data_IF_404340737538
#
_entry.id   IF_404340737538
#
_cell.length_a   1.000
_cell.length_b   1.000
_cell.length_c   1.000
_cell.angle_alpha   90.00
_cell.angle_beta   90.00
_cell.angle_gamma   90.00
#
_symmetry.space_group_name_H-M   'P 1'
#
loop_
_entity.id
_entity.type
_entity.pdbx_description
1 polymer ?
#
# COMPACT_ATOMS: atom_id res chain seq x y z
N UNK A 1 -1.29 -20.94 -22.88
CA UNK A 1 -0.21 -21.95 -23.24
C UNK A 1 0.13 -21.78 -21.41
N UNK A 2 -0.08 -22.80 -20.68
CA UNK A 2 0.45 -23.13 -19.29
C UNK A 2 1.79 -23.49 -18.91
N UNK A 3 2.43 -21.98 -18.63
CA UNK A 3 3.96 -22.38 -18.04
C UNK A 3 3.70 -22.94 -16.04
N UNK A 4 4.16 -23.89 -16.04
CA UNK A 4 4.89 -24.03 -14.74
C UNK A 4 6.20 -24.33 -14.53
N UNK A 5 6.24 -23.76 -13.68
CA UNK A 5 7.94 -23.22 -12.82
C UNK A 5 8.10 -24.52 -11.81
N UNK A 6 9.29 -25.58 -12.18
CA UNK A 6 9.14 -26.13 -11.71
C UNK A 6 10.33 -25.93 -9.91
N UNK A 7 10.11 -26.59 -8.87
CA UNK A 7 10.21 -27.41 -7.80
C UNK A 7 12.01 -26.87 -7.40
N UNK A 8 12.01 -26.56 -5.90
CA UNK A 8 12.90 -26.31 -4.99
C UNK A 8 12.49 -26.22 -3.66
N UNK A 9 11.98 -27.00 -2.77
CA UNK A 9 12.33 -26.30 -1.38
C UNK A 9 11.05 -25.48 -0.73
N UNK A 10 9.80 -26.43 -0.24
CA UNK A 10 8.67 -26.11 0.15
C UNK A 10 8.01 -25.63 -0.80
N UNK A 11 7.25 -26.41 -1.35
CA UNK A 11 6.32 -26.26 -2.61
C UNK A 11 5.67 -24.47 -2.84
N UNK A 12 5.93 -23.68 -2.92
CA UNK A 12 5.56 -22.45 -3.50
C UNK A 12 5.39 -22.30 -5.48
N UNK A 13 4.37 -22.86 -5.55
CA UNK A 13 4.05 -22.51 -7.14
C UNK A 13 3.42 -21.47 -7.22
N UNK A 14 4.02 -20.69 -8.78
CA UNK A 14 3.69 -19.55 -9.03
C UNK A 14 3.18 -19.96 -10.49
N UNK A 15 1.63 -19.78 -10.73
CA UNK A 15 0.98 -19.64 -12.14
C UNK A 15 0.40 -18.35 -12.24
N UNK A 16 0.63 -17.76 -13.65
CA UNK A 16 0.54 -16.81 -14.51
C UNK A 16 -0.73 -17.01 -15.39
N UNK A 17 -1.85 -16.21 -15.20
CA UNK A 17 -2.67 -16.62 -16.09
C UNK A 17 -2.99 -15.38 -17.31
N UNK A 18 -2.67 -15.66 -18.37
CA UNK A 18 -2.79 -14.60 -19.50
C UNK A 18 -3.42 -14.88 -20.56
N UNK A 19 -3.91 -13.70 -21.14
CA UNK A 19 -5.48 -13.57 -22.08
C UNK A 19 -5.30 -12.28 -22.18
N UNK A 20 -5.97 -11.59 -23.41
CA UNK A 20 -6.32 -10.26 -23.80
C UNK A 20 -7.27 -9.92 -22.58
N UNK A 21 -7.96 -8.88 -23.22
CA UNK A 21 -9.40 -8.12 -22.12
C UNK A 21 -10.47 -9.03 -22.64
N UNK A 22 -10.98 -9.10 -21.24
CA UNK A 22 -12.97 -10.48 -21.87
C UNK A 22 -12.49 -11.51 -22.11
N UNK A 23 -11.38 -11.80 -21.77
CA UNK A 23 -11.70 -13.57 -22.09
C UNK A 23 -11.53 -14.68 -20.89
N UNK A 24 -11.75 -14.20 -19.92
CA UNK A 24 -12.42 -15.34 -18.76
C UNK A 24 -11.49 -15.24 -17.52
N UNK A 25 -10.52 -14.77 -17.50
CA UNK A 25 -9.55 -14.91 -16.83
C UNK A 25 -9.77 -14.65 -15.39
N UNK A 26 -10.72 -13.36 -14.97
CA UNK A 26 -11.19 -13.40 -13.76
C UNK A 26 -12.40 -14.57 -13.24
N UNK A 27 -12.98 -14.72 -13.95
CA UNK A 27 -13.95 -16.21 -13.92
C UNK A 27 -13.14 -17.23 -13.89
N UNK A 28 -12.22 -17.79 -14.42
CA UNK A 28 -11.44 -18.76 -14.74
C UNK A 28 -10.71 -18.89 -12.99
N UNK A 29 -10.23 -17.97 -12.50
CA UNK A 29 -9.66 -17.84 -11.28
C UNK A 29 -10.80 -18.15 -9.94
N UNK A 30 -11.96 -17.29 -10.34
CA UNK A 30 -13.01 -17.56 -9.28
C UNK A 30 -13.09 -18.72 -9.29
N UNK A 31 -13.46 -19.38 -10.32
CA UNK A 31 -14.06 -21.06 -10.70
C UNK A 31 -13.11 -22.02 -9.94
N UNK A 32 -11.58 -21.77 -9.93
CA UNK A 32 -10.59 -22.28 -9.41
C UNK A 32 -10.56 -22.89 -8.00
N UNK A 33 -10.53 -21.20 -7.72
CA UNK A 33 -10.72 -20.75 -6.24
C UNK A 33 -11.67 -21.56 -5.15
N UNK A 34 -12.97 -21.72 -6.04
CA UNK A 34 -14.48 -22.14 -5.51
C UNK A 34 -14.52 -23.40 -5.66
N UNK A 35 -13.88 -23.99 -6.20
CA UNK A 35 -13.55 -25.59 -6.42
C UNK A 35 -12.68 -25.88 -5.27
N UNK A 36 -11.91 -25.53 -5.64
CA UNK A 36 -10.51 -25.84 -4.53
C UNK A 36 -10.94 -25.66 -2.87
N UNK A 37 -11.31 -24.23 -2.71
CA UNK A 37 -12.17 -23.97 -1.10
C UNK A 37 -13.14 -25.43 -1.02
N UNK A 38 -14.00 -25.61 -1.71
CA UNK A 38 -14.82 -26.37 -1.45
C UNK A 38 -14.00 -28.15 -1.41
N UNK A 39 -13.53 -28.15 -2.12
CA UNK A 39 -12.43 -29.56 -2.10
C UNK A 39 -11.69 -30.03 -0.76
N UNK A 40 -11.13 -28.35 -0.47
CA UNK A 40 -10.19 -28.40 1.13
C UNK A 40 -11.06 -27.16 2.06
N UNK A 41 -11.89 -27.78 2.50
CA UNK A 41 -12.75 -26.47 3.38
C UNK A 41 -11.90 -26.40 4.92
N UNK A 42 -10.91 -26.69 5.17
CA UNK A 42 -9.81 -26.51 5.71
C UNK A 42 -8.81 -25.08 5.56
N UNK A 43 -8.86 -25.02 4.19
CA UNK A 43 -7.64 -24.37 3.62
C UNK A 43 -8.57 -22.97 3.87
N UNK A 44 -7.21 -21.73 3.63
CA UNK A 44 -7.12 -20.76 3.91
C UNK A 44 -7.29 -20.04 1.84
N UNK A 45 -8.06 -19.57 1.56
CA UNK A 45 -8.19 -19.22 0.27
C UNK A 45 -8.41 -17.59 0.28
N UNK A 46 -7.53 -16.86 -0.28
CA UNK A 46 -7.39 -15.28 -0.61
C UNK A 46 -7.59 -14.74 -2.01
N UNK A 47 -8.70 -13.93 -2.08
CA UNK A 47 -8.14 -13.19 -3.45
C UNK A 47 -8.20 -11.81 -3.21
N UNK A 48 -7.20 -11.23 -3.60
CA UNK A 48 -6.67 -10.27 -3.80
C UNK A 48 -7.13 -9.12 -4.77
N UNK A 49 -7.69 -8.16 -4.53
CA UNK A 49 -8.02 -7.33 -5.94
C UNK A 49 -7.97 -5.72 -5.19
N UNK A 50 -8.23 -4.91 -6.30
CA UNK A 50 -7.95 -3.25 -5.91
C UNK A 50 -9.28 -2.97 -4.85
N UNK A 51 -9.46 -2.10 -4.08
CA UNK A 51 -10.05 -2.05 -2.88
C UNK A 51 -11.42 -1.53 -3.55
N UNK A 52 -11.50 -0.86 -4.66
CA UNK A 52 -12.92 -0.83 -5.73
C UNK A 52 -13.50 -2.02 -5.79
N UNK A 53 -12.90 -2.82 -6.13
CA UNK A 53 -13.62 -4.33 -6.75
C UNK A 53 -13.58 -5.37 -5.47
N UNK A 54 -13.51 -5.40 -4.29
CA UNK A 54 -13.83 -6.00 -3.33
C UNK A 54 -14.71 -6.32 -3.31
N UNK A 55 -16.15 -5.20 -2.80
CA UNK A 55 -17.49 -5.88 -2.29
C UNK A 55 -17.85 -6.43 -4.16
N UNK A 56 -17.58 -6.15 -5.61
CA UNK A 56 -17.80 -6.89 -6.53
C UNK A 56 -17.44 -7.98 -6.75
N UNK A 57 -16.39 -8.23 -6.72
CA UNK A 57 -15.71 -9.52 -6.54
C UNK A 57 -16.26 -11.07 -5.86
N UNK A 58 -16.63 -10.36 -4.12
CA UNK A 58 -17.18 -10.58 -3.23
C UNK A 58 -18.70 -11.24 -3.41
N UNK A 59 -19.33 -10.70 -4.10
CA UNK A 59 -20.68 -11.50 -4.86
C UNK A 59 -20.64 -12.14 -5.83
N UNK A 60 -19.55 -11.97 -6.52
CA UNK A 60 -19.50 -12.52 -7.82
C UNK A 60 -19.02 -14.24 -7.15
N UNK A 61 -18.57 -14.32 -7.03
CA UNK A 61 -17.71 -15.67 -5.85
C UNK A 61 -18.77 -16.14 -4.98
N UNK A 62 -19.83 -15.01 -4.24
CA UNK A 62 -20.81 -16.35 -3.66
C UNK A 62 -21.73 -16.32 -4.93
N UNK A 63 -22.58 -15.74 -5.83
CA UNK A 63 -23.24 -16.04 -6.80
C UNK A 63 -22.71 -17.09 -7.91
N UNK A 64 -21.78 -17.47 -8.14
CA UNK A 64 -21.02 -18.34 -8.56
C UNK A 64 -20.38 -19.82 -7.86
N UNK A 65 -20.83 -19.56 -6.74
CA UNK A 65 -20.65 -20.43 -5.67
C UNK A 65 -21.90 -21.65 -5.16
N UNK A 66 -21.42 -22.81 -5.88
CA UNK A 66 -22.72 -23.87 -5.74
C UNK A 66 -23.66 -23.65 -4.17
N UNK A 67 -23.17 -23.36 -3.04
CA UNK A 67 -23.85 -23.13 -1.83
C UNK A 67 -24.41 -21.51 -1.42
N UNK A 68 -23.75 -20.74 -2.80
CA UNK A 68 -24.41 -19.26 -2.70
C UNK A 68 -23.57 -18.94 -1.52
N UNK A 69 -22.80 -19.47 -0.75
CA UNK A 69 -21.62 -18.78 0.38
C UNK A 69 -20.17 -19.05 0.52
N UNK A 70 -19.81 -18.67 0.36
CA UNK A 70 -18.21 -18.84 0.80
C UNK A 70 -18.12 -18.81 2.13
N UNK A 71 -16.77 -19.42 2.54
CA UNK A 71 -16.78 -19.55 4.34
C UNK A 71 -14.96 -19.66 4.76
N UNK A 72 -13.75 -20.41 3.87
CA UNK A 72 -13.25 -19.84 4.06
C UNK A 72 -12.46 -19.38 2.44
N UNK A 73 -12.90 -18.35 1.76
CA UNK A 73 -12.40 -17.52 0.58
C UNK A 73 -12.39 -16.26 1.31
N UNK A 74 -11.41 -15.24 1.36
CA UNK A 74 -11.46 -13.81 1.99
C UNK A 74 -11.53 -13.07 0.50
N UNK A 75 -12.04 -12.42 -0.32
CA UNK A 75 -11.74 -11.04 -0.92
C UNK A 75 -11.12 -9.70 -0.20
N UNK A 76 -9.94 -9.59 -0.30
CA UNK A 76 -9.38 -8.83 -0.09
C UNK A 76 -8.87 -7.38 -0.59
N UNK A 77 -8.64 -6.28 -0.32
CA UNK A 77 -6.95 -5.61 -0.60
C UNK A 77 -6.29 -5.55 -0.12
N UNK A 78 -4.93 -4.78 -0.46
CA UNK A 78 -3.79 -5.15 0.13
C UNK A 78 -3.30 -3.91 1.60
N UNK A 79 -4.38 -3.46 1.49
CA UNK A 79 -4.95 -2.72 2.62
C UNK A 79 -5.38 -3.55 4.02
N UNK A 80 -6.83 -4.14 3.96
CA UNK A 80 -7.09 -5.05 4.28
C UNK A 80 -6.13 -6.81 4.58
N UNK A 81 -5.38 -7.05 3.65
CA UNK A 81 -4.41 -8.22 4.35
C UNK A 81 -3.89 -7.68 4.97
N UNK A 82 -3.06 -6.42 5.13
CA UNK A 82 -2.03 -5.90 5.79
C UNK A 82 -2.81 -5.87 7.37
N UNK A 83 -4.39 -5.30 7.18
CA UNK A 83 -4.73 -5.20 8.67
C UNK A 83 -4.95 -6.83 9.19
N UNK A 84 -5.10 -7.86 8.52
CA UNK A 84 -5.54 -9.10 8.79
C UNK A 84 -4.16 -9.71 9.38
N UNK A 85 -2.86 -9.65 8.55
CA UNK A 85 -1.72 -10.10 8.86
C UNK A 85 -1.74 -9.09 10.72
N UNK A 86 -1.60 -7.82 10.41
CA UNK A 86 -1.58 -7.15 12.06
C UNK A 86 -2.14 -7.68 13.39
N UNK A 87 -2.77 -8.24 12.86
CA UNK A 87 -4.01 -8.50 14.12
C UNK A 87 -3.53 -10.08 14.23
N UNK A 88 -3.10 -10.95 13.44
CA UNK A 88 -2.46 -12.31 13.61
C UNK A 88 -0.82 -12.23 14.62
N UNK A 89 -0.21 -10.96 14.07
CA UNK A 89 1.10 -11.14 14.39
C UNK A 89 1.27 -10.22 15.29
N UNK A 90 0.61 -9.37 15.88
CA UNK A 90 0.38 -8.49 17.02
C UNK A 90 0.79 -7.05 16.45
N UNK A 91 1.19 -6.89 14.99
CA UNK A 91 1.53 -6.19 14.11
C UNK A 91 2.38 -4.85 15.10
N UNK A 92 2.53 -3.52 14.11
CA UNK A 92 2.51 -2.55 14.52
C UNK A 92 1.50 -1.26 15.16
N UNK A 93 1.63 -1.11 16.79
CA UNK A 93 0.72 -0.61 17.97
C UNK A 93 0.87 0.40 17.24
N UNK A 94 1.10 1.71 16.01
CA UNK A 94 1.55 2.56 15.33
C UNK A 94 -0.04 2.88 14.75
N UNK A 95 -0.64 3.94 15.29
CA UNK A 95 -2.07 4.84 14.65
C UNK A 95 -1.83 5.51 13.31
N UNK A 96 -2.44 4.57 12.07
CA UNK A 96 -2.67 5.22 10.72
C UNK A 96 -3.11 6.40 10.38
N UNK A 97 -2.63 7.57 10.21
CA UNK A 97 -2.86 8.45 10.12
C UNK A 97 -4.18 8.39 8.47
N UNK A 98 -4.91 9.04 8.44
CA UNK A 98 -5.35 9.31 7.13
C UNK A 98 -5.13 11.18 7.08
N UNK A 99 -6.10 11.17 5.59
CA UNK A 99 -5.44 12.57 5.22
C UNK A 99 -5.35 13.62 5.41
N UNK A 100 -6.50 14.11 6.63
CA UNK A 100 -7.01 14.82 7.79
C UNK A 100 -5.72 14.52 8.42
N UNK A 101 -5.52 13.79 9.28
CA UNK A 101 -4.38 13.67 10.27
C UNK A 101 -2.97 14.21 9.84
N UNK A 102 -2.27 13.80 8.36
CA UNK A 102 -1.70 13.91 7.46
C UNK A 102 -1.45 15.62 7.48
N UNK A 103 -2.65 16.25 6.74
CA UNK A 103 -2.84 17.76 6.56
C UNK A 103 -2.61 18.23 8.46
N UNK A 104 -3.22 17.43 9.56
CA UNK A 104 -3.67 18.61 10.71
C UNK A 104 -1.54 18.86 11.14
N UNK A 105 -0.71 17.56 10.93
CA UNK A 105 0.74 17.18 11.14
C UNK A 105 1.67 18.29 10.51
N UNK A 106 1.26 18.47 9.25
CA UNK A 106 1.91 19.00 8.14
C UNK A 106 1.59 20.71 8.66
N UNK A 107 0.21 21.34 8.69
CA UNK A 107 -0.21 22.75 9.20
C UNK A 107 0.74 22.37 10.61
N UNK A 108 0.87 21.09 11.51
CA UNK A 108 1.79 22.07 12.86
C UNK A 108 3.06 21.96 12.60
N UNK A 109 4.07 21.96 11.44
CA UNK A 109 4.99 21.20 10.78
C UNK A 109 5.51 23.02 10.71
N UNK A 110 4.41 23.24 9.73
CA UNK A 110 4.55 24.79 9.00
C UNK A 110 4.56 25.54 9.67
N UNK A 111 3.65 25.86 10.89
CA UNK A 111 3.92 26.70 12.20
C UNK A 111 4.83 26.82 12.83
N UNK A 112 5.58 25.51 13.04
CA UNK A 112 6.43 24.90 14.22
C UNK A 112 7.53 25.78 13.59
N UNK A 113 8.27 25.57 12.38
CA UNK A 113 9.22 25.68 11.00
C UNK A 113 9.14 26.93 10.45
N UNK A 114 8.03 27.81 10.64
CA UNK A 114 7.67 29.17 9.92
C UNK A 114 8.71 29.97 9.52
N UNK A 115 9.85 30.15 10.56
CA UNK A 115 11.41 30.87 10.12
C UNK A 115 11.84 30.67 9.29
N UNK A 116 12.23 29.19 9.19
CA UNK A 116 13.12 28.46 8.65
C UNK A 116 12.52 27.92 7.30
N UNK A 117 11.64 28.81 7.01
CA UNK A 117 10.74 28.53 5.39
C UNK A 117 10.57 29.21 4.98
N UNK A 118 11.78 29.81 4.26
CA UNK A 118 12.03 31.52 3.76
C UNK A 118 11.15 31.14 2.33
N UNK A 119 10.32 30.07 1.62
CA UNK A 119 9.92 30.32 0.11
C UNK A 119 8.33 30.06 0.68
N UNK A 120 8.19 28.57 1.58
CA UNK A 120 7.04 27.82 1.72
C UNK A 120 6.33 28.71 2.51
N UNK A 121 7.16 29.20 3.99
CA UNK A 121 6.09 29.98 5.05
C UNK A 121 5.29 30.52 4.28
N UNK A 122 5.02 31.75 3.38
CA UNK A 122 4.17 32.89 3.03
C UNK A 122 3.10 31.60 1.87
N UNK A 123 3.88 30.96 1.21
CA UNK A 123 2.40 30.15 0.46
C UNK A 123 1.87 29.46 1.11
N UNK A 124 2.21 28.43 1.99
CA UNK A 124 1.57 27.56 2.70
C UNK A 124 0.27 27.92 3.44
N UNK A 125 -0.32 29.75 3.33
CA UNK A 125 -1.47 30.45 3.27
C UNK A 125 -2.20 30.42 2.38
N UNK A 126 -2.24 30.15 1.36
CA UNK A 126 -2.78 30.25 -0.32
C UNK A 126 -3.26 28.67 0.01
N UNK A 127 -4.75 29.04 -0.25
CA UNK A 127 -5.75 27.61 -0.16
C UNK A 127 -5.19 26.51 -1.10
N UNK A 128 -5.28 25.60 -1.49
CA UNK A 128 -4.74 24.07 -1.68
C UNK A 128 -3.28 23.86 -1.91
N UNK A 129 -2.06 25.06 -1.34
CA UNK A 129 -0.92 25.19 -1.04
C UNK A 129 -0.71 23.53 -0.91
N UNK A 130 -1.20 23.89 0.84
CA UNK A 130 -0.57 22.90 1.68
C UNK A 130 -1.11 21.60 1.61
N UNK A 131 -2.06 21.51 0.19
CA UNK A 131 -2.73 20.34 0.08
C UNK A 131 -1.94 19.45 -1.37
N UNK A 132 -1.18 20.42 -2.11
CA UNK A 132 -0.17 19.91 -2.81
C UNK A 132 1.25 19.60 -2.34
N UNK A 133 1.69 20.44 -1.39
CA UNK A 133 2.78 19.72 -0.75
C UNK A 133 2.40 18.67 0.28
N UNK A 134 1.54 18.26 0.87
CA UNK A 134 1.44 17.24 1.61
C UNK A 134 1.47 15.91 0.23
N UNK A 135 0.57 16.04 -0.84
CA UNK A 135 0.78 15.23 -1.59
C UNK A 135 2.25 15.04 -2.25
N UNK A 136 3.22 15.97 -2.41
CA UNK A 136 4.42 15.80 -2.66
C UNK A 136 5.55 14.48 -1.38
N UNK A 137 4.97 15.00 0.00
CA UNK A 137 5.79 14.33 1.21
C UNK A 137 4.94 12.70 1.13
N UNK A 138 3.75 12.53 0.13
CA UNK A 138 3.22 11.71 0.24
C UNK A 138 3.80 10.75 -0.60
N UNK A 139 3.94 11.21 -2.14
CA UNK A 139 4.51 10.59 -3.29
C UNK A 139 6.42 10.06 -2.63
N UNK A 140 6.63 11.40 -1.97
CA UNK A 140 8.43 11.09 -1.77
C UNK A 140 7.83 9.59 -0.77
N UNK A 141 7.47 9.29 0.72
CA UNK A 141 7.06 8.15 1.03
C UNK A 141 6.84 6.82 0.15
N UNK A 142 5.99 7.02 -0.74
CA UNK A 142 5.75 5.91 -1.85
C UNK A 142 7.03 5.44 -2.28
N UNK A 143 7.71 6.57 -2.78
CA UNK A 143 8.78 6.03 -3.80
C UNK A 143 9.67 5.92 -3.07
N UNK A 144 9.86 5.76 -1.20
CA UNK A 144 11.19 5.34 -0.78
C UNK A 144 12.44 6.54 -0.49
N UNK A 145 11.70 7.87 -1.02
CA UNK A 145 12.67 8.71 -0.69
C UNK A 145 12.99 9.67 0.36
N UNK A 146 14.09 8.94 0.81
CA UNK A 146 14.39 10.02 2.35
C UNK A 146 15.18 10.99 2.65
N UNK A 147 15.54 11.25 3.36
CA UNK A 147 16.29 12.40 3.89
C UNK A 147 17.55 12.72 2.92
N UNK A 148 18.08 11.37 2.97
CA UNK A 148 19.65 11.48 2.38
C UNK A 148 18.90 11.95 0.60
N UNK A 149 18.30 11.19 0.20
CA UNK A 149 17.81 11.80 -1.62
C UNK A 149 17.70 12.85 -1.85
N UNK A 150 16.91 13.46 -0.81
CA UNK A 150 16.39 14.96 -0.72
C UNK A 150 17.46 16.02 -0.57
N UNK A 151 18.58 15.59 0.63
CA UNK A 151 19.77 16.47 0.55
C UNK A 151 20.51 16.26 -0.83
N UNK A 152 20.28 15.34 -1.26
CA UNK A 152 21.65 15.11 -2.85
C UNK A 152 20.80 15.78 -4.03
N UNK A 153 19.18 16.19 -3.35
CA UNK A 153 18.37 16.55 -5.13
C UNK A 153 18.52 17.95 -4.35
N UNK A 154 18.93 18.52 -3.40
CA UNK A 154 19.21 20.34 -2.79
C UNK A 154 20.50 20.53 -3.05
N UNK A 155 21.42 19.45 -3.60
CA UNK A 155 23.03 19.41 -3.77
C UNK A 155 22.62 19.86 -5.16
N UNK A 156 22.03 18.95 -6.16
CA UNK A 156 21.83 18.82 -7.60
C UNK A 156 21.41 19.74 -8.07
N UNK A 157 20.79 20.58 -7.71
CA UNK A 157 19.76 22.11 -7.78
C UNK A 157 20.64 22.96 -7.82
N UNK A 158 22.17 23.21 -7.57
CA UNK A 158 23.24 23.97 -7.68
C UNK A 158 23.04 25.48 -7.93
N UNK A 159 23.22 25.91 -9.03
CA UNK A 159 22.57 27.40 -9.26
C UNK A 159 21.39 27.66 -9.50
N UNK A 160 20.43 27.10 -9.28
CA UNK A 160 18.58 27.05 -9.31
C UNK A 160 18.48 27.62 -8.35
N UNK A 161 18.56 28.79 -7.59
CA UNK A 161 18.37 29.33 -6.63
C UNK A 161 16.90 29.66 -5.61
N UNK A 162 15.86 29.69 -6.54
CA UNK A 162 14.31 29.02 -6.79
C UNK A 162 14.39 27.88 -6.35
N UNK A 163 14.98 27.01 -6.87
CA UNK A 163 14.58 25.13 -6.98
C UNK A 163 15.20 25.28 -5.71
N UNK A 164 16.75 25.52 -5.22
CA UNK A 164 17.44 25.11 -4.09
C UNK A 164 16.85 25.44 -2.81
N UNK A 165 16.19 26.66 -2.48
CA UNK A 165 15.42 26.92 -1.62
C UNK A 165 13.95 26.37 -1.78
N UNK A 166 13.43 26.20 -2.58
CA UNK A 166 12.04 25.04 -2.34
C UNK A 166 12.43 23.75 -1.78
N UNK A 167 13.35 23.34 -2.46
CA UNK A 167 13.71 21.74 -2.06
C UNK A 167 14.34 21.93 -0.61
N UNK A 168 14.79 23.02 0.15
CA UNK A 168 15.52 22.93 1.43
C UNK A 168 14.25 22.82 2.28
N UNK A 169 12.74 23.87 1.75
CA UNK A 169 11.84 24.35 2.72
C UNK A 169 11.17 22.52 2.47
N UNK A 170 10.88 22.25 1.41
CA UNK A 170 9.90 20.95 1.44
C UNK A 170 11.33 19.74 2.90
N UNK A 171 12.31 19.81 2.29
CA UNK A 171 13.07 19.26 3.38
C UNK A 171 13.16 18.81 4.67
N UNK A 172 12.86 20.49 4.72
CA UNK A 172 12.90 20.46 6.61
C UNK A 172 11.69 19.94 7.17
N UNK A 173 10.69 20.66 5.99
CA UNK A 173 9.15 19.84 6.57
C UNK A 173 9.04 18.47 6.50
N UNK A 174 9.42 17.60 5.30
CA UNK A 174 9.56 16.10 5.36
C UNK A 174 10.12 15.31 6.68
N UNK A 175 11.26 16.45 7.42
CA UNK A 175 11.94 15.81 8.22
C UNK A 175 11.31 16.55 9.53
N UNK A 176 10.62 17.08 9.77
CA UNK A 176 9.49 17.42 10.90
C UNK A 176 8.54 16.38 10.97
N UNK A 177 8.34 16.58 9.27
CA UNK A 177 7.04 15.40 9.41
C UNK A 177 7.16 14.01 10.00
N UNK A 178 8.35 12.99 9.23
CA UNK A 178 8.75 12.31 9.64
C UNK A 178 9.22 12.02 11.38
N UNK A 179 9.66 12.93 11.74
CA UNK A 179 9.88 13.17 13.21
C UNK A 179 8.91 13.20 13.77
N UNK A 180 7.68 13.09 13.69
CA UNK A 180 6.19 13.60 14.27
C UNK A 180 5.79 12.26 14.05
N UNK A 181 5.83 11.50 13.45
CA UNK A 181 5.17 10.19 13.30
C UNK A 181 6.04 9.07 13.68
N UNK A 182 7.69 9.39 14.12
CA UNK A 182 8.64 8.49 14.85
C UNK A 182 7.81 7.97 16.01
N UNK A 183 7.81 6.86 16.24
CA UNK A 183 7.04 5.96 17.39
C UNK A 183 6.06 5.90 18.01
N UNK A 184 5.06 6.53 17.03
CA UNK A 184 3.09 6.76 17.55
C UNK A 184 2.96 6.46 16.38
N UNK A 185 2.65 7.08 15.02
CA UNK A 185 1.91 7.03 13.79
C UNK A 185 2.69 6.26 12.62
N UNK A 186 1.70 5.73 11.61
CA UNK A 186 2.30 5.56 10.33
C UNK A 186 1.62 5.78 9.31
N UNK A 187 1.51 6.51 8.26
CA UNK A 187 1.06 6.52 7.14
C UNK A 187 0.64 5.55 6.17
N UNK A 188 -0.62 5.22 5.58
CA UNK A 188 -1.05 4.23 4.46
C UNK A 188 -0.02 4.06 3.70
N UNK A 189 0.58 5.02 2.84
CA UNK A 189 2.20 4.32 2.06
C UNK A 189 3.19 3.75 3.21
N UNK A 190 3.21 3.60 4.54
CA UNK A 190 4.01 2.88 5.30
C UNK A 190 3.90 1.60 5.50
N UNK A 191 2.02 1.15 5.36
CA UNK A 191 1.30 0.55 5.46
C UNK A 191 1.95 -0.98 5.32
N UNK A 192 2.37 -1.05 3.53
CA UNK A 192 2.93 -1.67 2.73
C UNK A 192 4.05 -2.43 2.87
N UNK A 193 5.30 -1.44 4.16
CA UNK A 193 6.43 -1.93 4.14
C UNK A 193 6.35 -2.54 5.58
N UNK A 194 5.30 -1.87 6.08
CA UNK A 194 5.37 -2.89 7.87
C UNK A 194 4.71 -4.60 7.22
N UNK A 195 3.50 -4.45 6.38
CA UNK A 195 3.06 -5.37 5.77
C UNK A 195 4.17 -6.40 5.36
N UNK A 196 5.30 -5.63 4.17
CA UNK A 196 6.36 -6.83 3.60
C UNK A 196 7.04 -7.29 4.75
N UNK A 197 7.28 -6.69 5.99
CA UNK A 197 7.80 -7.39 7.49
C UNK A 197 7.48 -8.22 7.91
N UNK A 198 6.09 -8.39 8.26
CA UNK A 198 5.13 -9.54 9.16
C UNK A 198 4.51 -10.66 8.28
N UNK A 199 4.76 -10.52 6.93
CA UNK A 199 4.24 -11.62 6.14
C UNK A 199 4.95 -13.02 6.50
N UNK A 200 5.89 -13.13 6.71
CA UNK A 200 6.61 -13.89 7.20
C UNK A 200 6.51 -14.47 8.29
N UNK A 201 5.57 -13.94 9.32
CA UNK A 201 5.11 -14.36 10.70
C UNK A 201 3.94 -14.91 10.71
N UNK A 202 2.71 -14.82 9.44
CA UNK A 202 1.86 -14.82 9.39
C UNK A 202 1.37 -16.32 8.97
N UNK A 203 0.87 -17.17 10.33
CA UNK A 203 0.79 -18.47 9.70
C UNK A 203 -0.13 -18.75 9.04
N UNK A 204 -1.75 -18.13 8.73
CA UNK A 204 -2.78 -18.34 8.21
C UNK A 204 -2.18 -18.23 6.72
N UNK A 205 -1.06 -16.86 6.13
CA UNK A 205 -1.09 -17.15 4.66
C UNK A 205 0.57 -17.96 4.67
N UNK A 206 0.94 -18.40 5.13
CA UNK A 206 1.95 -19.54 5.23
C UNK A 206 1.54 -20.72 4.41
N UNK A 207 0.08 -21.26 4.68
CA UNK A 207 -0.43 -22.36 4.31
C UNK A 207 -1.52 -21.74 3.02
N UNK A 208 -1.69 -20.76 2.78
CA UNK A 208 -2.91 -20.46 2.11
C UNK A 208 -1.93 -20.27 0.66
N UNK A 209 -3.58 -20.23 -0.33
CA UNK A 209 -3.68 -19.97 -1.58
C UNK A 209 -4.31 -18.71 -1.54
N UNK A 210 -2.86 -18.33 -2.74
CA UNK A 210 -3.25 -16.03 -2.80
C UNK A 210 -3.43 -16.26 -4.25
N UNK A 211 -4.92 -16.13 -4.56
CA UNK A 211 -5.15 -15.77 -6.31
C UNK A 211 -5.28 -13.82 -6.59
N UNK A 212 -4.61 -13.61 -7.44
CA UNK A 212 -4.35 -11.93 -7.51
C UNK A 212 -4.88 -11.41 -9.04
N UNK A 213 -5.88 -10.32 -8.39
CA UNK A 213 -6.85 -9.92 -9.81
C UNK A 213 -7.02 -8.97 -10.06
N UNK A 214 -7.32 -8.03 -11.07
CA UNK A 214 -7.73 -6.81 -11.13
C UNK A 214 -7.30 -5.56 -10.92
N UNK A 215 -5.46 -5.58 -10.68
CA UNK A 215 -4.51 -5.09 -11.04
C UNK A 215 -4.16 -4.98 -12.35
N UNK A 216 -3.81 -3.28 -12.85
CA UNK A 216 -3.32 -2.58 -14.19
C UNK A 216 -2.11 -2.01 -13.65
N UNK A 217 -1.36 -2.10 -12.99
CA UNK A 217 0.35 -1.92 -12.28
C UNK A 217 0.45 -1.82 -10.84
N UNK A 218 1.52 -1.79 -10.44
CA UNK A 218 1.90 -1.78 -9.22
C UNK A 218 3.08 -0.57 -9.26
N UNK A 219 2.73 -0.45 -8.21
CA UNK A 219 3.95 1.44 -7.57
C UNK A 219 5.33 0.55 -7.35
N UNK A 220 6.42 1.12 -7.58
CA UNK A 220 7.52 0.64 -6.70
C UNK A 220 7.26 1.13 -5.40
#
# INVERSE_FOLDING_TARGET
>A
MLKQAEKGGQDMSLQFITGSSGTGKSYYIYEQVIREAGQHPEGFYYVIVPEQFTMQTQKTLVEMSPSKGILNIDVLSFERLAYRVFEETGGDEKVILDDTGKTMVLQKMVQKHQKDLPYLGSQMKKPGYLDEVKSLLSEFMQYGIGEEELSQMVEKAGDRELLTMKLRDVHTLYQGFRSYLEGHYMTGEEVMDVLLRMLPFSEKLRGSVMEFDGFTGFTP
#
